data_IF_013568537813
#
_entry.id   IF_013568537813
#
_cell.length_a   1.000
_cell.length_b   1.000
_cell.length_c   1.000
_cell.angle_alpha   90.00
_cell.angle_beta   90.00
_cell.angle_gamma   90.00
#
_symmetry.space_group_name_H-M   'P 1'
#
loop_
_entity.id
_entity.type
_entity.pdbx_description
1 polymer ?
#
# COMPACT_ATOMS: atom_id res chain seq x y z
N UNK A 1 -12.11 6.23 10.26
CA UNK A 1 -11.52 4.71 10.91
C UNK A 1 -10.61 5.10 10.61
N UNK A 2 -9.60 4.35 11.25
CA UNK A 2 -7.72 3.97 11.23
C UNK A 2 -7.53 3.01 10.39
N UNK A 3 -7.12 3.31 9.79
CA UNK A 3 -6.13 2.14 8.41
C UNK A 3 -4.42 2.18 8.88
N UNK A 4 -4.03 0.72 8.60
CA UNK A 4 -2.89 1.08 8.71
C UNK A 4 -1.92 -0.12 7.75
N UNK A 5 -0.86 0.07 7.38
CA UNK A 5 -0.14 0.03 5.96
C UNK A 5 1.03 -0.75 6.70
N UNK A 6 0.95 -1.90 6.62
CA UNK A 6 2.01 -2.96 6.80
C UNK A 6 2.99 -3.19 5.43
N UNK A 7 4.31 -3.26 5.63
CA UNK A 7 5.18 -3.62 4.93
C UNK A 7 6.05 -4.75 5.58
N UNK A 8 6.41 -6.27 4.40
CA UNK A 8 7.28 -7.34 4.72
C UNK A 8 8.85 -7.13 3.90
N UNK A 9 10.13 -6.51 4.36
CA UNK A 9 10.86 -6.31 3.78
C UNK A 9 11.87 -7.74 3.29
N UNK A 10 11.08 -8.64 3.47
CA UNK A 10 11.59 -10.15 3.32
C UNK A 10 10.70 -10.47 1.74
N UNK A 11 8.86 -10.39 1.59
CA UNK A 11 8.16 -10.82 0.06
C UNK A 11 8.19 -10.01 -0.17
N UNK A 12 8.62 -8.24 0.21
CA UNK A 12 8.32 -7.23 -0.36
C UNK A 12 6.88 -7.09 -0.46
N UNK A 13 5.56 -7.28 0.59
CA UNK A 13 4.28 -7.72 0.16
C UNK A 13 3.97 -6.03 1.04
N UNK A 14 2.69 -5.25 0.53
CA UNK A 14 2.43 -4.65 1.87
C UNK A 14 0.89 -4.89 1.51
N UNK A 15 0.65 -4.92 3.19
CA UNK A 15 -0.66 -5.42 3.48
C UNK A 15 -1.11 -4.20 4.16
N UNK A 16 -2.40 -3.60 3.74
CA UNK A 16 -3.34 -2.98 4.36
C UNK A 16 -4.86 -3.48 4.88
N UNK A 17 -4.72 -2.70 6.51
CA UNK A 17 -5.86 -3.47 7.24
C UNK A 17 -6.29 -2.17 8.19
N UNK A 18 -7.64 -2.81 8.33
CA UNK A 18 -8.31 -1.45 9.45
C UNK A 18 -7.84 -2.00 10.95
N UNK A 19 -7.13 -0.80 11.34
CA UNK A 19 -7.14 -0.33 12.86
C UNK A 19 -8.12 -0.59 13.70
N UNK A 20 -8.33 -1.73 14.19
CA UNK A 20 -9.49 -2.11 15.09
C UNK A 20 -9.15 -3.47 15.72
N UNK A 21 -10.05 -3.87 17.16
CA UNK A 21 -9.76 -5.25 17.68
C UNK A 21 -10.56 -6.17 16.57
N UNK A 22 -9.35 -6.52 15.79
CA UNK A 22 -9.80 -8.20 15.27
C UNK A 22 -8.28 -8.57 14.94
N UNK A 23 -8.11 -9.81 14.81
CA UNK A 23 -6.88 -10.50 14.45
C UNK A 23 -6.60 -10.65 13.20
N UNK A 24 -6.93 -9.46 12.19
CA UNK A 24 -5.80 -9.03 11.00
C UNK A 24 -4.22 -9.04 11.22
N UNK A 25 -4.06 -8.38 12.24
CA UNK A 25 -2.79 -8.37 13.06
C UNK A 25 -1.66 -9.74 12.84
N UNK A 26 -2.68 -10.76 13.29
CA UNK A 26 -2.08 -12.24 13.14
C UNK A 26 -1.82 -12.59 11.41
N UNK A 27 -2.59 -12.29 10.69
CA UNK A 27 -2.05 -13.10 9.14
C UNK A 27 -0.78 -11.87 8.86
N UNK A 28 -0.53 -11.09 9.49
CA UNK A 28 0.72 -10.25 8.87
C UNK A 28 2.06 -11.36 9.02
N UNK A 29 2.58 -11.35 8.10
CA UNK A 29 3.91 -11.63 7.77
C UNK A 29 4.70 -11.22 9.79
N UNK A 30 6.36 -12.61 10.24
CA UNK A 30 6.58 -12.17 11.21
C UNK A 30 7.47 -10.79 11.13
N UNK A 31 8.09 -10.58 10.23
CA UNK A 31 8.61 -9.59 9.60
C UNK A 31 8.23 -7.64 9.49
N UNK A 32 6.72 -7.96 9.05
CA UNK A 32 6.06 -7.01 8.39
C UNK A 32 5.93 -5.85 9.67
N UNK A 33 6.50 -4.59 8.95
CA UNK A 33 6.66 -3.32 10.31
C UNK A 33 5.69 -2.33 9.60
N UNK A 34 4.97 -1.88 10.80
CA UNK A 34 3.92 -0.44 10.27
C UNK A 34 4.91 0.37 10.06
N UNK A 35 4.84 0.78 8.68
CA UNK A 35 4.96 2.05 7.89
C UNK A 35 4.06 3.10 7.39
N UNK A 36 2.98 2.97 7.99
CA UNK A 36 2.13 3.79 7.62
C UNK A 36 1.11 3.79 8.31
N UNK A 37 0.45 4.83 8.73
CA UNK A 37 -1.69 4.71 9.33
C UNK A 37 -1.92 6.16 8.70
N UNK A 38 -3.55 6.01 8.64
CA UNK A 38 -4.14 6.80 8.11
C UNK A 38 -5.54 7.44 8.08
N UNK A 39 -6.01 7.74 8.61
CA UNK A 39 -7.74 8.11 8.91
C UNK A 39 -8.07 8.29 7.41
N UNK A 40 -9.72 7.75 7.21
CA UNK A 40 -10.48 7.99 6.02
C UNK A 40 -12.06 7.42 6.88
N UNK A 41 -12.81 7.90 6.22
CA UNK A 41 -13.91 7.87 6.48
C UNK A 41 -14.65 6.45 6.24
N UNK A 42 -14.01 5.89 4.86
CA UNK A 42 -14.77 4.77 4.34
C UNK A 42 -13.09 3.78 3.66
N UNK A 43 -13.74 2.71 3.24
CA UNK A 43 -11.95 1.47 2.56
C UNK A 43 -11.81 2.73 1.22
N UNK A 44 -12.95 3.07 0.51
CA UNK A 44 -12.26 3.82 -0.95
C UNK A 44 -11.12 4.91 -0.72
N UNK A 45 -11.67 5.62 0.58
CA UNK A 45 -10.59 6.98 0.53
C UNK A 45 -9.23 6.35 0.97
N UNK A 46 -9.04 5.58 2.01
CA UNK A 46 -8.21 4.60 2.44
C UNK A 46 -6.98 4.34 1.47
N UNK A 47 -7.53 3.76 0.01
CA UNK A 47 -7.02 3.07 -0.54
C UNK A 47 -6.47 4.08 -1.25
N UNK A 48 -7.50 5.12 -1.69
CA UNK A 48 -6.47 6.67 -2.51
C UNK A 48 -5.60 7.42 -1.79
N UNK A 49 -5.95 7.37 -0.30
CA UNK A 49 -4.31 7.84 0.38
C UNK A 49 -3.27 7.19 0.33
N UNK A 50 -3.43 5.65 0.21
CA UNK A 50 -2.28 4.34 0.46
C UNK A 50 -1.76 4.57 -1.20
N UNK A 51 -2.57 4.78 -2.45
CA UNK A 51 -1.65 4.79 -3.30
C UNK A 51 -1.07 5.65 -3.84
N UNK A 52 -1.63 7.13 -3.19
CA UNK A 52 -0.42 8.14 -2.83
C UNK A 52 0.46 8.25 -2.14
N UNK A 53 0.46 7.83 -0.64
CA UNK A 53 1.75 7.49 -0.09
C UNK A 53 2.56 6.43 -0.89
N UNK A 54 1.90 5.13 -1.14
CA UNK A 54 3.03 4.58 -1.93
C UNK A 54 3.72 5.21 -3.57
N UNK A 55 3.71 6.61 -3.72
CA UNK A 55 3.80 6.86 -4.76
C UNK A 55 3.42 6.30 -6.31
N UNK A 56 2.31 5.40 -6.07
CA UNK A 56 1.68 4.63 -7.43
C UNK A 56 1.22 5.43 -8.02
N UNK A 57 0.44 6.85 -7.43
CA UNK A 57 -0.21 7.62 -8.52
C UNK A 57 0.84 9.29 -8.33
N UNK A 58 0.21 9.93 -10.10
CA UNK A 58 0.07 9.43 -10.92
C UNK A 58 0.10 8.05 -11.89
N UNK A 59 -0.42 7.64 -12.14
CA UNK A 59 0.18 6.50 -13.31
C UNK A 59 1.39 6.77 -14.33
N UNK A 60 2.15 6.82 -14.19
CA UNK A 60 3.29 7.39 -15.39
C UNK A 60 3.19 5.92 -16.12
N UNK A 61 2.39 6.30 -17.43
CA UNK A 61 2.36 5.61 -18.61
C UNK A 61 3.81 4.89 -18.87
N UNK A 62 4.39 3.65 -18.78
CA UNK A 62 6.01 3.48 -19.20
C UNK A 62 5.53 4.29 -20.83
N UNK A 63 6.99 4.89 -20.98
CA UNK A 63 6.86 5.70 -22.17
C UNK A 63 7.24 4.55 -23.33
N UNK A 64 6.57 4.31 -24.19
CA UNK A 64 6.62 3.13 -25.32
C UNK A 64 8.16 2.95 -25.59
N UNK A 65 8.97 2.58 -25.09
CA UNK A 65 10.28 2.58 -26.19
C UNK A 65 9.79 1.95 -27.30
N UNK A 66 9.61 3.33 -27.91
CA UNK A 66 9.76 3.65 -29.36
C UNK A 66 11.49 3.81 -29.40
N UNK A 67 11.79 2.13 -29.48
CA UNK A 67 13.18 1.71 -30.40
C UNK A 67 13.02 2.10 -32.01
N UNK A 68 13.14 2.90 -32.60
CA UNK A 68 13.68 3.66 -33.41
C UNK A 68 14.77 2.83 -34.30
N UNK A 69 14.43 1.32 -34.62
CA UNK A 69 15.91 0.85 -34.97
C UNK A 69 16.05 1.71 -36.20
N UNK A 70 17.59 1.76 -36.71
CA UNK A 70 18.32 2.45 -37.75
C UNK A 70 17.99 1.66 -39.36
#
# INVERSE_FOLDING_TARGET
MTYELWHSAIDGCYTFIPSGPGNSRAALEPDALLIWTVEAENWEEAQTKKHHYLGWEPYIPMEEDVTDAP
#
